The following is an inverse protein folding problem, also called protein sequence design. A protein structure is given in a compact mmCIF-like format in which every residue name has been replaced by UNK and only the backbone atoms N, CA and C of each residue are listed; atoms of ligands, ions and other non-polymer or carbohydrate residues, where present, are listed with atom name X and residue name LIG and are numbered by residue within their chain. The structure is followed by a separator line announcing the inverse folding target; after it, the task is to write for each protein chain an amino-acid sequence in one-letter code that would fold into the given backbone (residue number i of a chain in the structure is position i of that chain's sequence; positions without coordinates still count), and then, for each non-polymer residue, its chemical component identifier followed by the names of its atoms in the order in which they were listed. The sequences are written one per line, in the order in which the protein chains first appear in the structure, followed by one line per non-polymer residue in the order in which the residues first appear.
data_IF_893962116364
#
_entry.id   IF_893962116364
#
_cell.length_a   1.000
_cell.length_b   1.000
_cell.length_c   1.000
_cell.angle_alpha   90.00
_cell.angle_beta   90.00
_cell.angle_gamma   90.00
#
_symmetry.space_group_name_H-M   'P 1'
#
loop_
_entity.id
_entity.type
_entity.pdbx_description
1 polymer ?
#
# COMPACT_ATOMS: atom_id res chain seq x y z
N UNK A 1 17.67 -7.55 -1.86
CA UNK A 1 18.20 -6.04 -1.60
C UNK A 1 17.07 -5.22 -1.81
N UNK A 2 16.24 -4.89 -2.57
CA UNK A 2 15.00 -4.12 -2.80
C UNK A 2 14.31 -3.69 -1.51
N UNK A 3 13.73 -5.24 -1.23
CA UNK A 3 12.44 -4.86 0.14
C UNK A 3 13.17 -4.74 1.33
N UNK A 4 14.42 -5.09 1.71
CA UNK A 4 14.94 -4.35 2.77
C UNK A 4 15.53 -2.94 2.81
N UNK A 5 16.15 -2.02 2.28
CA UNK A 5 15.55 -0.94 1.71
C UNK A 5 14.58 -0.04 1.87
N UNK A 6 13.36 -0.81 1.20
CA UNK A 6 12.27 -0.62 1.35
C UNK A 6 11.78 -0.31 2.94
N UNK A 7 12.08 -1.26 4.12
CA UNK A 7 11.86 -1.41 5.57
C UNK A 7 12.29 -0.37 6.02
N UNK A 8 14.09 0.31 5.66
CA UNK A 8 14.72 1.20 6.21
C UNK A 8 14.45 2.35 5.52
N UNK A 9 13.81 2.80 4.63
CA UNK A 9 13.10 3.56 4.16
C UNK A 9 11.89 4.34 4.84
N UNK A 10 10.99 2.76 5.63
CA UNK A 10 10.16 3.86 6.42
C UNK A 10 10.41 4.33 7.73
N UNK A 11 11.92 3.49 8.12
CA UNK A 11 12.09 3.40 9.35
C UNK A 11 12.76 4.96 9.68
N UNK A 12 13.18 5.45 8.51
CA UNK A 12 14.18 6.67 8.05
C UNK A 12 12.72 7.68 8.31
N UNK A 13 11.94 7.69 7.64
CA UNK A 13 11.07 8.61 7.50
C UNK A 13 10.22 8.73 8.56
N UNK A 14 10.18 8.04 9.48
CA UNK A 14 9.33 7.92 11.12
C UNK A 14 10.18 8.87 11.95
N UNK A 15 11.83 8.07 11.95
CA UNK A 15 12.70 9.15 12.62
C UNK A 15 12.88 10.11 12.04
N UNK A 16 12.89 10.80 10.69
CA UNK A 16 12.61 12.35 10.55
C UNK A 16 11.56 12.66 10.59
N UNK A 17 10.35 11.84 10.73
CA UNK A 17 9.25 12.64 11.51
C UNK A 17 8.94 13.52 12.85
N UNK A 18 9.81 12.12 13.46
CA UNK A 18 9.74 12.15 15.21
C UNK A 18 10.79 13.76 15.04
N UNK A 19 12.05 13.59 14.54
CA UNK A 19 12.68 14.76 15.20
C UNK A 19 12.39 15.99 13.91
N UNK A 20 11.49 16.42 13.44
CA UNK A 20 10.69 17.48 13.18
C UNK A 20 10.06 18.13 14.06
N UNK A 21 9.92 19.39 14.72
CA UNK A 21 9.70 19.79 15.64
C UNK A 21 8.07 21.02 14.91
N UNK A 22 8.10 20.57 13.65
CA UNK A 22 7.05 21.21 12.75
C UNK A 22 6.22 20.28 12.54
N UNK A 23 6.41 19.07 12.50
CA UNK A 23 5.26 17.79 12.18
C UNK A 23 4.86 16.86 13.11
N UNK A 24 3.97 16.92 13.34
CA UNK A 24 3.42 16.25 14.90
C UNK A 24 3.99 16.21 16.25
N UNK A 25 4.10 17.55 16.26
CA UNK A 25 4.65 17.93 17.84
C UNK A 25 4.07 16.97 18.99
N UNK A 26 5.10 17.15 20.35
CA UNK A 26 4.65 15.95 21.48
C UNK A 26 4.01 14.75 21.01
N UNK A 27 4.29 14.58 19.81
CA UNK A 27 3.69 12.98 19.48
C UNK A 27 5.11 12.19 18.57
N UNK A 28 5.00 10.91 19.47
CA UNK A 28 6.01 10.24 18.61
C UNK A 28 5.22 8.84 17.96
N UNK A 29 5.78 8.99 16.48
CA UNK A 29 5.23 7.20 15.73
C UNK A 29 6.18 6.32 16.15
N UNK A 30 5.64 5.39 16.53
CA UNK A 30 6.09 4.24 16.37
C UNK A 30 5.43 2.97 15.39
N UNK A 31 6.36 2.11 15.06
CA UNK A 31 6.16 1.08 13.46
C UNK A 31 6.05 -0.48 14.25
N UNK A 32 5.34 -0.90 13.74
CA UNK A 32 5.68 -2.92 13.13
C UNK A 32 5.57 -3.38 12.07
N UNK A 33 7.00 -3.55 11.81
CA UNK A 33 7.32 -4.09 10.37
C UNK A 33 6.76 -5.45 10.36
N UNK A 34 6.63 -6.41 8.97
CA UNK A 34 6.69 -7.33 8.65
C UNK A 34 7.39 -7.97 7.44
N UNK A 35 7.36 -9.16 6.99
CA UNK A 35 7.94 -9.43 5.82
C UNK A 35 6.53 -10.00 5.22
N UNK A 36 6.36 -9.60 4.14
CA UNK A 36 5.21 -10.24 3.61
C UNK A 36 5.50 -11.78 2.57
N UNK A 37 6.59 -11.82 2.66
CA UNK A 37 7.22 -12.91 1.76
C UNK A 37 7.21 -13.00 0.10
N UNK A 38 6.54 -12.05 -0.25
CA UNK A 38 6.11 -12.12 -1.48
C UNK A 38 5.03 -13.04 -1.64
N UNK A 39 4.43 -13.40 -0.62
CA UNK A 39 3.32 -14.79 -0.76
C UNK A 39 1.92 -13.78 0.18
N UNK A 40 0.63 -13.92 -0.92
CA UNK A 40 -0.65 -13.79 -0.38
C UNK A 40 -1.04 -13.92 0.98
N UNK A 41 -0.47 -15.30 1.07
CA UNK A 41 -1.33 -15.78 2.57
C UNK A 41 -0.66 -15.11 3.72
N UNK A 42 0.69 -14.62 3.47
CA UNK A 42 2.04 -14.54 4.80
C UNK A 42 1.37 -12.84 4.84
N UNK A 43 1.71 -12.03 3.72
CA UNK A 43 0.85 -10.68 3.69
C UNK A 43 -0.26 -10.61 3.78
N UNK A 44 -1.13 -11.14 4.07
CA UNK A 44 -2.43 -10.93 4.69
C UNK A 44 -2.53 -11.21 5.96
N UNK A 45 -1.86 -12.29 6.43
CA UNK A 45 -1.86 -12.68 7.84
C UNK A 45 -0.76 -11.98 8.96
N UNK A 46 0.31 -11.02 8.17
CA UNK A 46 0.90 -9.52 8.59
C UNK A 46 -0.31 -8.44 8.89
N UNK A 47 -0.84 -8.25 7.87
CA UNK A 47 -1.99 -7.23 7.52
C UNK A 47 -2.89 -7.72 8.68
N UNK A 48 -3.21 -8.51 9.15
CA UNK A 48 -3.95 -8.94 10.30
C UNK A 48 -3.73 -8.88 11.82
N UNK A 49 -2.52 -9.50 11.76
CA UNK A 49 -1.86 -9.94 12.81
C UNK A 49 -1.55 -8.03 13.85
N UNK A 50 -1.23 -7.16 12.38
CA UNK A 50 -0.92 -5.79 12.56
C UNK A 50 -2.18 -4.70 13.18
N UNK A 51 -3.26 -5.10 13.12
CA UNK A 51 -4.95 -4.57 13.53
C UNK A 51 -5.18 -5.85 14.73
N UNK A 52 -4.83 -6.28 14.57
CA UNK A 52 -5.70 -7.35 16.50
C UNK A 52 -4.80 -7.77 17.09
N UNK A 53 -3.56 -7.16 17.09
CA UNK A 53 -2.40 -7.55 18.03
C UNK A 53 -1.92 -8.62 18.51
N UNK A 54 -0.55 -9.12 18.78
CA UNK A 54 0.14 -10.17 18.99
C UNK A 54 0.04 -10.55 20.54
N UNK A 55 -1.46 -10.24 21.38
CA UNK A 55 -1.65 -10.34 22.82
C UNK A 55 -1.95 -12.07 22.73
N UNK A 56 -1.72 -12.93 23.19
CA UNK A 56 -2.09 -14.36 22.90
C UNK A 56 -3.47 -14.46 23.70
N UNK A 57 -3.77 -13.18 24.73
CA UNK A 57 -4.03 -13.31 26.25
C UNK A 57 -5.48 -12.43 25.59
N UNK A 58 -6.16 -12.79 24.85
CA UNK A 58 -7.90 -12.66 24.67
C UNK A 58 -8.07 -13.20 25.35
N UNK A 59 -7.71 -13.52 26.45
CA UNK A 59 -8.74 -14.28 27.86
C UNK A 59 -10.26 -13.73 28.18
N UNK A 60 -10.37 -12.79 27.95
CA UNK A 60 -11.39 -11.88 28.00
C UNK A 60 -12.07 -11.42 26.59
N UNK A 61 -13.06 -11.73 25.85
CA UNK A 61 -13.33 -11.28 24.76
C UNK A 61 -13.75 -9.85 24.44
N UNK A 62 -12.89 -9.05 25.00
CA UNK A 62 -13.51 -7.51 25.62
C UNK A 62 -12.54 -7.48 24.32
N UNK A 63 -12.66 -7.05 23.50
CA UNK A 63 -11.85 -5.76 22.15
C UNK A 63 -11.81 -4.34 22.96
N UNK A 64 -11.42 -4.28 23.88
CA UNK A 64 -11.33 -3.06 24.52
C UNK A 64 -9.81 -2.46 24.39
N UNK A 65 -8.61 -3.03 23.98
CA UNK A 65 -7.12 -2.44 23.63
C UNK A 65 -7.46 -2.03 22.25
N UNK A 66 -7.31 -0.63 22.17
CA UNK A 66 -7.07 0.33 20.96
C UNK A 66 -6.27 -0.83 19.78
N UNK A 67 -6.63 -0.56 18.26
CA UNK A 67 -5.53 -1.77 17.35
C UNK A 67 -4.21 -1.56 17.41
N UNK A 68 -3.38 -1.97 17.33
CA UNK A 68 -1.80 -1.67 17.92
C UNK A 68 -1.41 -0.53 16.88
N UNK A 69 -1.96 -0.85 15.46
CA UNK A 69 -1.71 0.42 14.59
C UNK A 69 -2.69 1.40 14.04
N UNK A 70 -2.17 2.23 13.58
CA UNK A 70 -3.53 3.30 13.16
C UNK A 70 -3.72 3.61 11.69
N UNK A 71 -2.82 2.42 11.26
CA UNK A 71 -2.86 2.29 9.50
C UNK A 71 -1.90 1.50 9.20
N UNK A 72 -2.13 1.09 7.99
CA UNK A 72 -0.77 0.40 7.02
C UNK A 72 -0.14 0.91 6.40
N UNK A 73 1.02 0.68 6.09
CA UNK A 73 2.15 1.55 4.70
C UNK A 73 2.39 0.23 4.42
N UNK A 74 2.21 0.01 3.09
CA UNK A 74 1.96 -1.39 1.90
C UNK A 74 0.92 -1.50 1.45
N UNK A 75 0.44 -2.97 0.94
CA UNK A 75 1.48 -3.81 0.66
C UNK A 75 2.27 -3.18 -1.20
N UNK A 76 3.39 -4.12 -1.32
CA UNK A 76 3.86 -3.26 -2.65
C UNK A 76 2.81 -4.12 -3.67
N UNK A 77 2.41 -5.17 -3.54
CA UNK A 77 1.80 -6.39 -4.72
C UNK A 77 0.32 -5.56 -4.62
N UNK A 78 0.19 -5.45 -5.61
CA UNK A 78 -1.61 -5.11 -5.89
C UNK A 78 -2.52 -6.15 -5.79
N UNK A 79 -2.07 -7.66 -6.18
CA UNK A 79 -3.40 -9.13 -5.58
C UNK A 79 -3.15 -8.95 -3.62
N UNK A 80 -1.79 -9.08 -3.31
CA UNK A 80 -1.95 -8.98 -1.69
C UNK A 80 -2.91 -7.50 -1.14
N UNK A 81 -2.66 -6.18 -1.68
CA UNK A 81 -3.51 -5.31 -1.73
C UNK A 81 -4.94 -5.25 -1.64
N UNK A 82 -5.11 -5.90 -2.87
CA UNK A 82 -6.52 -5.69 -3.24
C UNK A 82 -7.32 -6.97 -1.87
N UNK A 83 -6.45 -8.71 -1.27
CA UNK A 83 -6.77 -9.15 -0.40
C UNK A 83 -7.27 -8.76 1.08
N UNK A 84 -6.11 -7.71 1.27
CA UNK A 84 -5.85 -6.84 2.71
C UNK A 84 -7.24 -5.73 2.33
N UNK A 85 -7.26 -5.12 1.46
CA UNK A 85 -8.10 -4.03 1.50
C UNK A 85 -9.41 -4.23 1.75
N UNK A 86 -10.14 -5.86 1.33
CA UNK A 86 -11.36 -6.22 0.95
C UNK A 86 -11.83 -6.79 2.53
N UNK A 87 -10.87 -6.54 3.58
CA UNK A 87 -11.36 -7.30 4.89
C UNK A 87 -11.04 -6.42 5.91
N UNK A 88 -9.98 -5.49 5.58
CA UNK A 88 -9.50 -4.76 6.21
C UNK A 88 -10.11 -3.12 6.07
N UNK A 89 -10.37 -3.27 4.65
CA UNK A 89 -11.46 -1.53 4.19
C UNK A 89 -12.98 -1.87 5.82
N UNK A 90 -13.46 -3.16 5.66
CA UNK A 90 -14.60 -2.91 6.83
C UNK A 90 -15.00 -2.31 7.79
N UNK A 91 -13.12 -2.30 8.46
CA UNK A 91 -12.60 -1.96 9.64
C UNK A 91 -12.44 -0.66 9.68
N UNK A 92 -12.52 0.31 8.31
CA UNK A 92 -11.98 1.44 7.91
C UNK A 92 -10.47 1.67 8.39
N UNK A 93 -9.39 0.67 8.50
CA UNK A 93 -8.29 0.38 8.56
C UNK A 93 -7.33 1.40 7.05
N UNK A 94 -6.88 2.54 7.24
CA UNK A 94 -6.26 2.99 6.27
C UNK A 94 -5.12 2.53 5.74
N UNK A 95 -4.83 2.08 4.50
CA UNK A 95 -4.12 1.43 4.16
C UNK A 95 -3.46 2.26 3.00
N UNK A 96 -1.98 2.32 2.59
CA UNK A 96 -1.20 3.84 1.72
C UNK A 96 -0.20 2.68 1.21
N UNK A 97 -0.63 1.88 -0.09
CA UNK A 97 0.56 1.60 -0.87
C UNK A 97 1.04 2.41 -1.39
N UNK A 98 2.74 1.82 -1.89
CA UNK A 98 3.47 2.85 -2.29
C UNK A 98 3.76 2.14 -3.65
N UNK A 99 3.40 1.11 -4.54
CA UNK A 99 3.68 0.13 -5.59
C UNK A 99 2.19 -0.69 -6.26
N UNK A 100 1.65 -0.64 -5.54
CA UNK A 100 0.34 -1.23 -6.36
C UNK A 100 -0.26 -0.39 -7.42
N UNK A 101 -0.47 -0.58 -8.20
CA UNK A 101 -0.53 0.11 -9.56
C UNK A 101 -1.91 -0.30 -10.28
N UNK A 102 -2.44 -1.44 -9.99
CA UNK A 102 -3.84 -2.10 -10.68
C UNK A 102 -4.78 -1.32 -10.47
N UNK A 103 -5.47 -0.50 -11.83
CA UNK A 103 -6.47 0.03 -11.84
C UNK A 103 -8.08 -0.25 -10.86
N UNK A 104 -7.82 -1.85 -10.70
CA UNK A 104 -8.34 -2.28 -9.64
C UNK A 104 -9.07 -1.28 -8.44
N UNK A 105 -7.98 -1.34 -7.68
CA UNK A 105 -7.69 -0.79 -6.43
C UNK A 105 -8.30 1.00 -6.70
N UNK A 106 -9.04 1.24 -7.62
CA UNK A 106 -8.97 2.51 -7.51
C UNK A 106 -10.44 2.61 -6.95
N UNK A 107 -11.40 1.67 -6.76
CA UNK A 107 -12.91 1.72 -6.45
C UNK A 107 -12.78 1.89 -5.12
N UNK A 108 -13.91 3.00 -4.94
CA UNK A 108 -14.01 3.30 -3.62
C UNK A 108 -14.80 3.07 -2.87
N UNK A 109 -16.23 2.15 -3.33
CA UNK A 109 -17.20 1.19 -3.34
C UNK A 109 -16.49 -0.09 -2.62
N UNK A 110 -15.54 -0.65 -3.32
CA UNK A 110 -14.99 -1.88 -3.17
C UNK A 110 -13.38 -1.48 -1.84
N UNK A 111 -12.90 -0.66 -2.03
CA UNK A 111 -11.71 -0.49 -1.40
C UNK A 111 -11.56 1.00 -0.84
N UNK A 112 -12.18 1.21 0.19
CA UNK A 112 -12.95 3.02 0.91
C UNK A 112 -11.88 3.25 1.49
N UNK A 113 -10.66 2.38 1.75
CA UNK A 113 -9.81 2.69 2.62
C UNK A 113 -8.48 2.80 2.40
N UNK A 114 -8.61 2.36 0.98
CA UNK A 114 -7.26 2.01 0.09
C UNK A 114 -7.08 3.36 -0.10
N UNK A 115 -5.28 3.65 0.12
CA UNK A 115 -4.77 4.63 -0.85
C UNK A 115 -3.30 4.46 -1.31
N UNK A 116 -2.94 5.39 -2.34
CA UNK A 116 -1.39 4.94 -2.89
C UNK A 116 -0.65 6.24 -3.22
N UNK A 117 0.73 6.38 -2.93
CA UNK A 117 1.34 7.13 -3.64
C UNK A 117 2.08 7.10 -5.14
N UNK A 118 1.22 5.98 -5.76
CA UNK A 118 1.79 5.78 -7.01
C UNK A 118 0.96 5.63 -8.47
N UNK A 119 0.75 6.15 -9.58
CA UNK A 119 -0.55 6.33 -10.14
C UNK A 119 -1.17 4.88 -10.50
N UNK A 120 -2.33 4.94 -11.07
CA UNK A 120 -2.54 3.82 -11.66
C UNK A 120 -1.94 3.16 -12.94
N UNK A 121 -1.64 2.13 -13.27
CA UNK A 121 -1.81 1.50 -14.42
C UNK A 121 -2.81 2.22 -15.86
N UNK A 122 -3.60 2.25 -15.24
CA UNK A 122 -4.36 3.11 -16.19
C UNK A 122 -4.11 4.46 -17.23
N UNK A 123 -3.29 5.34 -16.44
CA UNK A 123 -2.54 6.14 -17.00
C UNK A 123 -1.40 5.99 -17.70
N UNK A 124 -0.71 5.20 -17.19
CA UNK A 124 0.76 4.56 -18.48
C UNK A 124 -0.09 4.22 -19.48
N UNK A 125 -1.23 3.06 -19.24
CA UNK A 125 -1.78 2.44 -20.67
C UNK A 125 -2.33 3.87 -21.56
N UNK A 126 -2.85 4.75 -21.04
CA UNK A 126 -3.87 5.47 -21.83
C UNK A 126 -1.99 6.56 -22.80
N UNK A 127 -1.23 6.50 -21.83
CA UNK A 127 -0.03 7.07 -22.06
C UNK A 127 0.24 6.41 -23.46
N UNK A 128 0.50 5.19 -23.53
CA UNK A 128 0.96 4.06 -24.34
C UNK A 128 0.22 3.85 -25.75
N UNK A 129 -1.15 4.09 -25.62
CA UNK A 129 -2.01 4.56 -26.95
C UNK A 129 -2.31 5.76 -27.16
N UNK A 130 -2.06 6.28 -26.58
CA UNK A 130 -1.71 8.00 -27.31
C UNK A 130 -0.21 7.95 -28.12
N UNK A 131 0.58 7.54 -27.66
CA UNK A 131 1.85 7.41 -28.20
C UNK A 131 2.06 6.23 -29.76
N UNK A 132 1.36 5.24 -29.73
CA UNK A 132 0.85 4.25 -30.67
C UNK A 132 -0.08 5.33 -31.59
N UNK A 133 -1.16 6.00 -31.11
CA UNK A 133 -1.75 6.30 -31.96
C UNK A 133 -1.30 7.50 -33.14
N UNK A 134 -0.60 8.59 -32.43
CA UNK A 134 0.42 9.34 -32.89
C UNK A 134 1.40 9.07 -33.45
N UNK A 135 2.05 7.54 -33.40
CA UNK A 135 2.53 6.94 -34.27
C UNK A 135 2.10 6.39 -35.76
N UNK A 136 1.11 5.93 -35.81
CA UNK A 136 0.10 5.54 -36.85
C UNK A 136 -0.07 6.52 -37.54
N UNK A 137 -0.87 7.75 -36.80
CA UNK A 137 -1.37 9.31 -37.47
C UNK A 137 -0.05 9.91 -38.66
N UNK A 138 1.13 9.65 -38.16
CA UNK A 138 1.62 10.39 -38.97
C UNK A 138 2.69 9.89 -39.78
N UNK A 139 1.86 8.64 -40.13
CA UNK A 139 2.74 7.83 -41.19
C UNK A 139 3.90 7.15 -40.98
N UNK A 140 3.34 5.97 -40.86
CA UNK A 140 4.78 4.57 -40.36
C UNK A 140 5.52 4.85 -41.27
N UNK A 141 7.14 4.87 -40.88
CA UNK A 141 8.06 4.64 -42.24
C UNK A 141 7.90 3.54 -43.44
N UNK A 142 7.61 3.99 -44.52
CA UNK A 142 7.37 3.49 -45.87
C UNK A 142 8.14 2.38 -45.20
N UNK A 143 7.18 0.98 -45.40
CA UNK A 143 7.94 -0.20 -46.30
C UNK A 143 7.92 0.24 -47.59
N UNK A 144 8.43 0.81 -47.98
CA UNK A 144 8.59 0.57 -49.70
C UNK A 144 10.60 1.15 -49.89
N UNK A 145 11.03 -0.35 -49.62
CA UNK A 145 12.36 -1.24 -49.96
C UNK A 145 11.90 -2.61 -49.66
#
# INVERSE_FOLDING_TARGET
MASFQQAMTMVFAIDEINRNPNLLPNIMLGYHLYDNCVKLAVAFRAATALISGTDETASNLNCTSSPPVIGIVGDPGSTHSIAISSVLGLFRVPMVSYFATCSCLTDRHQFPSFFRTIPSDAFQVRAIVQILKRRLDLGGPGVQQ
#
